data_IF_908786772842
#
_entry.id   IF_908786772842
#
_cell.length_a   1.000
_cell.length_b   1.000
_cell.length_c   1.000
_cell.angle_alpha   90.00
_cell.angle_beta   90.00
_cell.angle_gamma   90.00
#
_symmetry.space_group_name_H-M   'P 1'
#
loop_
_entity.id
_entity.type
_entity.pdbx_description
1 polymer ?
#
# COMPACT_ATOMS: atom_id res chain seq x y z
N UNK A 1 9.43 1.51 24.36
CA UNK A 1 10.29 2.09 23.03
C UNK A 1 9.32 2.12 21.61
N UNK A 2 8.73 3.44 21.12
CA UNK A 2 8.06 3.68 19.65
C UNK A 2 9.89 3.53 19.11
N UNK A 3 9.77 1.93 18.20
CA UNK A 3 10.74 2.02 17.07
C UNK A 3 10.38 3.33 16.42
N UNK A 4 11.94 3.85 15.77
CA UNK A 4 11.67 5.00 14.93
C UNK A 4 11.83 4.17 13.44
N UNK A 5 10.24 4.34 12.93
CA UNK A 5 10.08 4.40 11.26
C UNK A 5 11.16 4.93 11.14
N UNK A 6 12.16 4.76 9.67
CA UNK A 6 13.13 5.30 9.34
C UNK A 6 13.10 5.39 7.49
N UNK A 7 12.11 4.37 7.00
CA UNK A 7 11.60 3.93 5.85
C UNK A 7 10.48 3.38 5.84
N UNK A 8 10.16 3.53 4.12
CA UNK A 8 8.36 2.63 3.95
C UNK A 8 8.46 1.75 4.17
N UNK A 9 9.29 0.81 4.21
CA UNK A 9 9.13 -0.69 4.38
C UNK A 9 9.57 -1.07 5.76
N UNK A 10 10.11 -0.53 6.74
CA UNK A 10 9.78 -0.29 8.07
C UNK A 10 8.08 0.07 8.50
N UNK A 11 7.48 1.06 7.72
CA UNK A 11 6.71 1.83 7.58
C UNK A 11 5.40 0.57 7.49
N UNK A 12 5.31 -0.20 6.31
CA UNK A 12 4.61 -1.71 5.82
C UNK A 12 4.75 -2.64 6.22
N UNK A 13 5.98 -3.08 6.99
CA UNK A 13 5.97 -3.66 8.21
C UNK A 13 5.45 -3.81 9.62
N UNK A 14 4.96 -2.51 10.14
CA UNK A 14 4.45 -1.66 10.98
C UNK A 14 2.92 -2.05 10.76
N UNK A 15 2.27 -1.71 9.32
CA UNK A 15 0.93 -1.64 9.20
C UNK A 15 0.35 -3.16 8.89
N UNK A 16 1.38 -3.69 8.27
CA UNK A 16 1.04 -5.51 8.34
C UNK A 16 0.93 -5.87 9.54
N UNK A 17 1.55 -5.91 10.91
CA UNK A 17 1.70 -5.99 11.89
C UNK A 17 0.50 -5.76 12.83
N UNK A 18 0.01 -4.47 12.47
CA UNK A 18 -1.48 -3.64 13.51
C UNK A 18 -2.17 -2.48 12.54
N UNK A 19 -2.59 -2.88 11.36
CA UNK A 19 -3.10 -2.15 10.51
C UNK A 19 -4.61 -1.27 10.98
N UNK A 20 -5.02 -1.82 11.94
CA UNK A 20 -6.31 -0.88 12.25
C UNK A 20 -5.33 0.38 13.50
N UNK A 21 -4.32 0.25 14.03
CA UNK A 21 -3.78 1.14 14.22
C UNK A 21 -3.11 2.34 13.88
N UNK A 22 -3.35 2.42 12.30
CA UNK A 22 -2.41 3.36 11.60
C UNK A 22 -3.64 3.82 10.69
N UNK A 23 -4.76 3.43 10.44
CA UNK A 23 -5.40 3.22 9.37
C UNK A 23 -6.85 3.02 9.48
N UNK A 24 -7.11 2.71 11.19
CA UNK A 24 -8.58 2.37 11.84
C UNK A 24 -9.56 1.40 11.55
N UNK A 25 -8.64 0.59 9.98
CA UNK A 25 -9.62 -0.97 9.90
C UNK A 25 -8.65 -1.53 8.87
N UNK A 26 -9.03 -3.20 9.47
CA UNK A 26 -8.34 -3.82 8.24
C UNK A 26 -8.65 -4.14 7.18
N UNK A 27 -8.83 -3.23 6.37
CA UNK A 27 -9.03 -3.00 4.98
C UNK A 27 -8.21 -2.85 4.23
N UNK A 28 -8.05 -3.26 2.99
CA UNK A 28 -7.05 -2.89 1.73
C UNK A 28 -7.27 -1.72 1.02
N UNK A 29 -8.28 -1.01 1.18
CA UNK A 29 -9.51 0.43 0.72
C UNK A 29 -8.59 1.37 1.83
N UNK A 30 -8.73 0.65 2.71
CA UNK A 30 -8.22 2.17 3.79
C UNK A 30 -6.81 2.24 4.38
N UNK A 31 -5.90 1.05 3.69
CA UNK A 31 -4.78 1.39 3.46
C UNK A 31 -4.54 1.61 1.61
N UNK A 32 -5.14 1.55 1.19
CA UNK A 32 -4.46 2.45 -0.30
C UNK A 32 -4.94 3.71 -0.06
N UNK A 33 -6.11 4.62 0.47
CA UNK A 33 -6.30 5.84 0.99
C UNK A 33 -5.14 6.01 1.76
N UNK A 34 -4.81 5.47 3.08
CA UNK A 34 -3.77 6.04 3.65
C UNK A 34 -3.01 6.59 2.95
N UNK A 35 -1.90 5.37 2.34
CA UNK A 35 -1.07 5.64 1.09
C UNK A 35 -0.87 6.50 0.35
N UNK A 36 -2.51 6.74 -0.46
CA UNK A 36 -2.20 7.74 -1.41
C UNK A 36 -2.59 9.10 -1.01
N UNK A 37 -2.87 9.11 0.20
CA UNK A 37 -2.82 10.73 1.41
C UNK A 37 -1.29 10.99 1.89
N UNK A 38 -1.15 10.17 2.58
CA UNK A 38 0.65 10.04 2.45
C UNK A 38 1.55 10.24 1.36
N UNK A 39 1.53 9.81 0.01
CA UNK A 39 1.74 9.91 -1.05
C UNK A 39 2.05 11.63 -1.81
N UNK A 40 0.70 12.08 -1.57
CA UNK A 40 0.39 13.31 -1.95
C UNK A 40 0.90 14.46 -0.86
N UNK A 41 0.26 14.57 0.03
CA UNK A 41 1.01 15.12 1.48
C UNK A 41 3.07 15.17 1.07
N UNK A 42 3.65 14.12 0.52
CA UNK A 42 4.90 14.03 0.60
C UNK A 42 5.24 14.83 -0.63
N UNK A 43 4.59 14.90 -1.50
CA UNK A 43 4.49 15.58 -3.06
C UNK A 43 4.42 16.96 -2.74
N UNK A 44 3.68 17.07 -2.25
CA UNK A 44 3.36 18.85 -1.96
C UNK A 44 4.41 19.59 -0.99
N UNK A 45 5.29 18.32 -0.44
CA UNK A 45 6.55 19.15 0.89
C UNK A 45 7.66 18.28 -0.57
N UNK A 46 7.78 18.19 -1.22
CA UNK A 46 9.21 17.92 -1.98
C UNK A 46 10.03 16.73 -1.56
N UNK A 47 9.01 15.75 -0.56
CA UNK A 47 9.98 15.22 0.28
C UNK A 47 9.56 13.69 -0.37
N UNK A 48 8.41 13.43 -1.35
CA UNK A 48 8.45 12.17 -2.02
C UNK A 48 9.20 11.14 -2.04
N UNK A 49 10.47 11.82 -3.45
CA UNK A 49 11.79 11.01 -3.51
C UNK A 49 12.73 10.51 -2.44
N UNK A 50 12.44 11.11 -1.41
CA UNK A 50 13.05 10.73 -0.14
C UNK A 50 12.56 9.46 0.68
N UNK A 51 11.27 9.72 0.61
CA UNK A 51 10.32 8.49 1.74
C UNK A 51 9.91 7.15 1.04
N UNK A 52 9.48 7.67 -0.16
CA UNK A 52 9.09 6.30 -1.39
C UNK A 52 10.33 6.00 -2.09
N UNK A 53 10.52 5.18 -1.76
CA UNK A 53 11.81 4.14 -2.92
C UNK A 53 11.46 4.29 -4.07
N UNK A 54 12.15 3.90 -5.38
CA UNK A 54 12.20 4.12 -6.57
C UNK A 54 11.26 3.11 -7.06
N UNK A 55 11.27 1.67 -6.70
CA UNK A 55 10.18 0.95 -7.34
C UNK A 55 8.99 1.22 -6.58
N UNK A 56 8.77 1.98 -5.99
CA UNK A 56 7.13 1.77 -5.53
C UNK A 56 5.94 2.14 -6.35
N UNK A 57 6.58 2.93 -7.18
CA UNK A 57 6.33 3.51 -8.65
C UNK A 57 5.92 2.47 -9.67
N UNK A 58 6.21 1.26 -9.47
CA UNK A 58 6.60 0.18 -10.39
C UNK A 58 5.48 -1.06 -9.48
N UNK A 59 5.00 -0.53 -8.39
CA UNK A 59 3.71 -1.74 -7.85
C UNK A 59 2.80 -1.78 -8.37
N UNK A 60 2.26 -0.55 -8.81
CA UNK A 60 0.85 -0.92 -9.50
C UNK A 60 1.01 -1.72 -10.96
N UNK A 61 2.06 -1.37 -11.64
CA UNK A 61 2.44 -2.63 -13.00
C UNK A 61 2.69 -4.09 -12.65
N UNK A 62 3.22 -4.52 -11.31
CA UNK A 62 3.68 -5.81 -10.76
C UNK A 62 2.12 -6.65 -10.42
N UNK A 63 1.72 -5.59 -9.71
CA UNK A 63 0.19 -6.24 -9.49
C UNK A 63 -0.77 -6.52 -10.56
N UNK A 64 -0.52 -5.64 -11.70
CA UNK A 64 -1.55 -5.99 -13.07
C UNK A 64 -0.82 -7.00 -13.35
N UNK A 65 0.36 -7.01 -13.63
CA UNK A 65 1.22 -8.55 -14.22
C UNK A 65 0.17 -9.56 -13.58
N UNK A 66 0.70 -9.86 -12.27
CA UNK A 66 0.65 -11.06 -11.14
C UNK A 66 -1.25 -11.22 -11.15
N UNK A 67 -2.13 -10.49 -11.11
CA UNK A 67 -3.58 -10.49 -10.94
C UNK A 67 -4.20 -10.72 -12.35
N UNK A 68 -4.15 -9.85 -13.13
CA UNK A 68 -5.06 -9.64 -14.47
C UNK A 68 -4.54 -9.89 -15.55
N UNK A 69 -2.84 -9.18 -16.11
CA UNK A 69 -2.90 -8.83 -16.89
C UNK A 69 -3.44 -7.29 -17.86
N UNK A 70 -3.92 -6.95 -16.88
CA UNK A 70 -5.12 -5.66 -16.96
C UNK A 70 -4.39 -4.57 -15.94
N UNK A 71 -4.01 -3.47 -16.53
CA UNK A 71 -3.56 -2.13 -15.67
C UNK A 71 -4.41 -0.98 -15.46
N UNK A 72 -5.43 -0.87 -16.26
CA UNK A 72 -6.48 -0.05 -16.46
C UNK A 72 -7.50 -0.08 -15.08
N UNK A 73 -7.30 -0.73 -14.47
CA UNK A 73 -7.90 -1.15 -12.97
C UNK A 73 -6.43 -0.45 -11.73
N UNK A 74 -6.98 0.36 -11.20
CA UNK A 74 -5.58 0.62 -9.60
C UNK A 74 -5.46 -0.44 -9.07
N UNK A 75 -4.11 -0.56 -8.79
CA UNK A 75 -3.85 -1.90 -8.34
C UNK A 75 -4.79 -2.66 -6.57
N UNK A 76 -5.42 -1.40 -6.16
CA UNK A 76 -6.43 -1.99 -4.87
C UNK A 76 -7.56 -2.07 -5.22
N UNK A 77 -8.38 -2.21 -6.52
CA UNK A 77 -9.03 -2.47 -7.12
C UNK A 77 -8.94 -4.12 -7.95
N UNK A 78 -7.52 -4.34 -8.37
CA UNK A 78 -7.32 -5.50 -8.97
C UNK A 78 -7.27 -6.39 -7.55
N UNK A 79 -6.99 -6.09 -6.65
CA UNK A 79 -6.57 -6.69 -5.56
C UNK A 79 -7.64 -7.14 -4.71
N UNK A 80 -8.44 -6.40 -4.57
CA UNK A 80 -9.95 -6.34 -4.18
C UNK A 80 -10.56 -7.57 -4.94
N UNK A 81 -10.71 -7.44 -6.06
CA UNK A 81 -11.50 -8.36 -7.08
C UNK A 81 -11.45 -9.70 -7.43
N UNK A 82 -9.87 -9.82 -7.01
CA UNK A 82 -8.70 -11.46 -6.51
C UNK A 82 -9.64 -11.69 -5.61
N UNK A 83 -9.47 -11.52 -4.26
CA UNK A 83 -9.92 -11.56 -3.05
C UNK A 83 -10.71 -11.48 -2.64
N UNK A 84 -11.88 -10.96 -3.26
CA UNK A 84 -13.30 -11.25 -2.76
C UNK A 84 -13.79 -10.48 -1.44
N UNK A 85 -12.60 -9.70 -0.60
CA UNK A 85 -13.73 -9.03 0.64
C UNK A 85 -12.04 -8.24 0.84
N UNK A 86 -12.29 -7.26 1.63
CA UNK A 86 -11.33 -6.27 2.24
C UNK A 86 -10.35 -6.88 2.86
N UNK A 87 -10.66 -7.57 3.89
CA UNK A 87 -9.96 -8.25 4.86
C UNK A 87 -8.49 -9.41 4.02
N UNK A 88 -9.02 -9.85 3.23
CA UNK A 88 -8.27 -11.06 2.72
C UNK A 88 -7.80 -10.55 1.24
N UNK A 89 -8.37 -8.77 1.03
CA UNK A 89 -7.50 -8.18 -0.12
C UNK A 89 -6.41 -7.52 1.11
N UNK A 90 -6.47 -7.02 2.10
CA UNK A 90 -5.39 -6.39 2.75
C UNK A 90 -4.30 -7.15 2.96
N UNK A 91 -4.37 -8.76 3.03
CA UNK A 91 -3.40 -9.86 3.32
C UNK A 91 -2.92 -9.80 1.98
N UNK A 92 -3.71 -9.88 1.01
CA UNK A 92 -3.12 -10.10 -0.62
C UNK A 92 -2.20 -8.97 -0.97
N UNK A 93 -2.26 -8.17 -0.46
CA UNK A 93 -1.51 -6.96 -0.68
C UNK A 93 -0.14 -6.91 -0.17
N UNK A 94 -0.15 -7.63 1.34
CA UNK A 94 1.43 -7.44 1.97
C UNK A 94 1.74 -8.74 1.46
N UNK A 95 1.06 -9.61 0.59
CA UNK A 95 2.18 -10.89 -0.10
C UNK A 95 2.79 -10.62 -1.30
N UNK A 96 2.15 -9.31 -1.90
CA UNK A 96 2.65 -8.98 -3.34
C UNK A 96 3.54 -7.27 -2.96
N UNK A 97 3.28 -6.79 -1.65
CA UNK A 97 4.26 -5.87 -1.46
C UNK A 97 5.97 -6.34 -1.16
#
# INVERSE_FOLDING_TARGET
MTAQIKTFWELLEAFEARPAMYFGRAEVSALFHYLHGMHHAFGISGAADTFFPEDWDLFHDWVAYKLSGESSLGWCSLILRRAGSESAGLALFFELA
#
